data_IF_421029384560
#
_entry.id   IF_421029384560
#
_cell.length_a   1.000
_cell.length_b   1.000
_cell.length_c   1.000
_cell.angle_alpha   90.00
_cell.angle_beta   90.00
_cell.angle_gamma   90.00
#
_symmetry.space_group_name_H-M   'P 1'
#
loop_
_entity.id
_entity.type
_entity.pdbx_description
1 polymer ?
#
# COMPACT_ATOMS: atom_id res chain seq x y z
N UNK A 1 -2.95 -3.56 -1.43
CA UNK A 1 -3.03 -1.87 -2.55
C UNK A 1 -3.94 -0.20 -1.90
N UNK A 2 -2.82 0.09 -1.46
CA UNK A 2 -3.33 1.75 -0.79
C UNK A 2 -3.37 2.51 -1.64
N UNK A 3 -4.70 2.81 -1.98
CA UNK A 3 -4.95 3.35 -3.18
C UNK A 3 -5.72 4.68 -2.61
N UNK A 4 -4.15 5.67 -2.52
CA UNK A 4 -4.13 7.00 -1.75
C UNK A 4 -4.64 8.37 -3.36
N UNK A 5 -6.00 8.02 -3.10
CA UNK A 5 -6.64 8.92 -4.31
C UNK A 5 -6.62 10.01 -3.81
N UNK A 6 -5.65 11.09 -4.58
CA UNK A 6 -5.90 12.33 -4.46
C UNK A 6 -5.79 13.32 -3.20
N UNK A 7 -4.51 14.13 -3.54
CA UNK A 7 -3.94 15.23 -3.01
C UNK A 7 -4.32 15.59 -1.06
N UNK A 8 -3.51 14.53 -1.03
CA UNK A 8 -3.66 15.01 0.41
C UNK A 8 -2.31 13.98 1.24
N UNK A 9 -1.64 14.51 1.08
CA UNK A 9 -0.21 13.07 1.56
C UNK A 9 -0.27 13.21 3.22
N UNK A 10 -0.89 12.43 3.51
CA UNK A 10 -0.73 11.67 5.23
C UNK A 10 0.20 11.03 4.80
N UNK A 11 1.38 10.67 5.32
CA UNK A 11 2.34 9.63 5.53
C UNK A 11 1.58 8.61 6.71
N UNK A 12 0.58 8.08 6.39
CA UNK A 12 0.39 6.81 7.11
C UNK A 12 1.54 5.77 6.91
N UNK A 13 2.51 5.62 8.33
CA UNK A 13 3.22 4.52 8.12
C UNK A 13 3.21 4.08 9.55
N UNK A 14 3.22 2.37 9.34
CA UNK A 14 3.39 1.18 9.92
C UNK A 14 2.65 1.56 11.69
N UNK A 15 2.06 0.46 11.85
CA UNK A 15 1.57 -0.50 12.62
C UNK A 15 0.34 -2.01 12.31
N UNK A 16 1.14 -2.46 11.00
CA UNK A 16 1.02 -3.83 11.32
C UNK A 16 2.63 -4.42 11.97
N UNK A 17 2.07 -5.02 13.22
CA UNK A 17 3.20 -5.27 14.24
C UNK A 17 3.39 -6.88 13.01
N UNK A 18 3.98 -7.11 11.99
CA UNK A 18 4.52 -8.28 11.28
C UNK A 18 6.51 -8.64 11.37
N UNK A 19 6.31 -8.36 12.88
CA UNK A 19 7.88 -8.62 13.14
C UNK A 19 7.86 -9.93 13.13
N UNK A 20 8.18 -11.04 12.57
CA UNK A 20 8.67 -12.53 12.87
C UNK A 20 8.87 -12.42 11.51
N UNK A 21 10.38 -12.55 11.16
CA UNK A 21 11.10 -13.13 9.87
C UNK A 21 11.55 -12.42 8.85
N UNK A 22 12.89 -12.62 9.46
CA UNK A 22 14.21 -12.78 8.84
C UNK A 22 14.72 -12.23 8.01
N UNK A 23 16.12 -11.20 8.11
CA UNK A 23 16.65 -10.54 6.60
C UNK A 23 16.76 -11.56 5.50
N UNK A 24 16.87 -10.68 4.58
CA UNK A 24 18.06 -10.73 3.47
C UNK A 24 18.41 -9.24 3.12
N UNK A 25 19.69 -9.25 3.07
CA UNK A 25 20.40 -8.44 1.56
C UNK A 25 19.76 -7.80 0.94
N UNK A 26 20.60 -6.28 1.05
CA UNK A 26 20.53 -5.48 0.23
C UNK A 26 21.15 -6.11 -1.04
N UNK A 27 20.49 -5.30 -2.10
CA UNK A 27 21.00 -5.83 -3.79
C UNK A 27 20.85 -4.52 -4.58
N UNK A 28 22.02 -3.77 -4.38
CA UNK A 28 22.28 -2.75 -5.21
C UNK A 28 21.67 -2.88 -6.94
N UNK A 29 20.91 -1.99 -7.27
CA UNK A 29 20.66 -1.91 -8.85
C UNK A 29 21.13 -0.48 -9.79
N UNK A 30 22.42 -0.90 -9.94
CA UNK A 30 22.69 0.87 -10.57
C UNK A 30 22.27 0.85 -12.09
N UNK A 31 21.39 1.42 -12.07
CA UNK A 31 20.77 2.07 -13.86
C UNK A 31 21.73 3.12 -14.55
N UNK A 32 22.94 2.59 -15.26
CA UNK A 32 23.50 3.74 -16.03
C UNK A 32 22.38 4.07 -17.50
N UNK A 33 22.29 5.00 -18.43
CA UNK A 33 21.84 5.14 -19.01
C UNK A 33 22.98 4.95 -20.10
N UNK A 34 23.14 4.58 -21.27
CA UNK A 34 23.99 4.95 -21.93
C UNK A 34 23.18 5.26 -23.05
N UNK A 35 23.95 6.44 -23.56
CA UNK A 35 22.91 7.44 -24.92
C UNK A 35 24.58 7.55 -25.32
N UNK A 36 24.71 5.86 -26.25
CA UNK A 36 25.52 6.04 -27.26
C UNK A 36 25.04 5.75 -29.19
N UNK A 37 24.92 7.20 -30.14
CA UNK A 37 24.39 7.51 -31.16
C UNK A 37 25.07 6.29 -32.05
N UNK A 38 24.45 5.94 -32.99
CA UNK A 38 24.77 4.71 -34.33
C UNK A 38 24.82 5.77 -35.47
N UNK A 39 25.49 5.68 -36.16
CA UNK A 39 25.60 6.57 -37.71
C UNK A 39 25.73 4.84 -38.74
N UNK A 40 25.06 5.59 -40.09
CA UNK A 40 24.03 5.23 -40.68
C UNK A 40 25.11 4.59 -41.89
N UNK A 41 24.05 3.93 -42.85
CA UNK A 41 24.08 3.75 -44.18
C UNK A 41 25.39 2.62 -45.21
N UNK A 42 24.59 1.40 -45.28
CA UNK A 42 24.88 1.20 -46.72
C UNK A 42 24.57 -0.37 -47.05
N UNK A 43 23.85 -0.58 -48.34
CA UNK A 43 23.89 -1.55 -49.29
C UNK A 43 23.72 -3.16 -48.88
N UNK A 44 22.90 -3.46 -49.12
CA UNK A 44 22.84 -4.85 -48.59
C UNK A 44 22.66 -5.37 -50.54
N UNK A 45 23.88 -5.84 -51.64
CA UNK A 45 24.02 -6.30 -52.55
C UNK A 45 23.22 -8.00 -52.33
N UNK A 46 22.03 -8.41 -53.12
CA UNK A 46 22.02 -9.63 -53.88
C UNK A 46 23.13 -10.64 -53.48
N UNK A 47 22.41 -11.55 -52.29
CA UNK A 47 22.74 -12.90 -52.58
C UNK A 47 22.10 -14.05 -51.76
N UNK A 48 21.33 -15.16 -52.67
CA UNK A 48 20.45 -16.05 -52.37
C UNK A 48 21.26 -16.96 -51.70
N UNK A 49 20.78 -17.46 -50.44
CA UNK A 49 21.04 -18.47 -49.94
C UNK A 49 19.86 -19.34 -50.23
N UNK A 50 20.11 -21.17 -50.29
CA UNK A 50 19.37 -21.84 -50.97
C UNK A 50 18.65 -22.20 -49.59
N UNK A 51 17.14 -22.62 -49.74
CA UNK A 51 16.02 -22.90 -48.86
C UNK A 51 17.02 -24.10 -47.70
N UNK A 52 17.22 -24.17 -47.02
CA UNK A 52 17.38 -25.28 -45.97
C UNK A 52 16.65 -26.34 -45.33
N UNK A 53 17.39 -27.32 -45.52
CA UNK A 53 16.19 -28.58 -45.38
C UNK A 53 15.31 -29.02 -43.87
N UNK A 54 14.09 -29.03 -43.37
CA UNK A 54 13.32 -28.94 -42.55
C UNK A 54 13.70 -29.82 -41.84
N UNK A 55 14.50 -31.29 -42.10
CA UNK A 55 14.92 -32.27 -40.95
C UNK A 55 15.48 -31.70 -40.15
N UNK A 56 16.52 -30.75 -40.56
CA UNK A 56 17.47 -30.19 -38.98
C UNK A 56 17.05 -29.64 -38.03
N UNK A 57 15.94 -29.11 -38.14
CA UNK A 57 15.14 -28.70 -37.04
C UNK A 57 14.72 -29.50 -35.48
N UNK A 58 14.06 -30.99 -36.69
CA UNK A 58 13.66 -31.86 -35.64
C UNK A 58 14.60 -32.44 -34.46
N UNK A 59 15.57 -32.69 -35.09
CA UNK A 59 16.64 -33.55 -34.09
C UNK A 59 17.05 -32.55 -32.95
N UNK A 60 17.14 -30.86 -33.21
CA UNK A 60 17.44 -29.71 -32.77
C UNK A 60 16.57 -30.05 -31.52
N UNK A 61 14.91 -29.62 -31.42
CA UNK A 61 14.23 -29.59 -31.19
C UNK A 61 14.39 -30.77 -29.74
N UNK A 62 14.01 -31.73 -30.18
CA UNK A 62 14.33 -33.57 -29.01
C UNK A 62 15.61 -32.55 -28.23
N UNK A 63 16.70 -32.40 -28.63
CA UNK A 63 17.95 -31.69 -27.93
C UNK A 63 17.90 -30.89 -27.23
N UNK A 64 16.88 -30.01 -27.52
CA UNK A 64 16.71 -28.64 -26.81
C UNK A 64 15.63 -29.04 -24.76
N UNK A 65 15.12 -30.51 -25.72
CA UNK A 65 13.30 -30.57 -24.76
C UNK A 65 14.20 -31.55 -24.03
N UNK A 66 14.94 -32.16 -24.17
CA UNK A 66 15.87 -33.41 -23.25
C UNK A 66 17.00 -32.88 -22.31
N UNK A 67 17.32 -31.76 -22.97
CA UNK A 67 18.35 -30.80 -21.85
C UNK A 67 17.51 -30.04 -21.30
N UNK A 68 16.72 -29.71 -21.23
CA UNK A 68 15.46 -29.26 -20.42
C UNK A 68 14.84 -30.07 -19.12
N UNK A 69 14.37 -31.01 -19.46
CA UNK A 69 14.08 -31.73 -18.77
C UNK A 69 15.07 -32.05 -17.74
N UNK A 70 16.05 -32.52 -17.99
CA UNK A 70 17.37 -32.89 -17.30
C UNK A 70 18.23 -32.16 -15.98
N UNK A 71 17.56 -30.78 -16.52
CA UNK A 71 17.88 -29.79 -15.58
C UNK A 71 17.17 -29.17 -14.25
N UNK A 72 15.87 -29.88 -13.85
CA UNK A 72 14.90 -29.35 -13.04
C UNK A 72 15.23 -30.23 -11.85
N UNK A 73 15.93 -31.00 -11.47
CA UNK A 73 16.13 -32.02 -10.29
C UNK A 73 16.83 -31.04 -9.26
N UNK A 74 15.95 -30.78 -8.41
CA UNK A 74 16.66 -30.31 -6.93
C UNK A 74 17.74 -28.67 -6.82
N UNK A 75 16.96 -27.93 -7.20
CA UNK A 75 16.53 -26.62 -6.22
C UNK A 75 15.42 -27.10 -5.36
N UNK A 76 15.43 -27.54 -4.26
CA UNK A 76 14.26 -27.68 -3.25
C UNK A 76 13.85 -26.64 -2.14
N UNK A 77 14.36 -25.30 -2.77
CA UNK A 77 14.01 -24.18 -1.78
C UNK A 77 12.79 -23.41 -3.01
N UNK A 78 11.54 -24.21 -2.70
CA UNK A 78 10.55 -23.78 -3.10
C UNK A 78 10.44 -22.85 -1.66
N UNK A 79 10.38 -21.69 -2.02
CA UNK A 79 9.64 -20.35 -1.48
C UNK A 79 8.52 -20.39 -0.93
N UNK A 80 7.81 -20.80 -0.24
CA UNK A 80 6.78 -21.03 -0.33
C UNK A 80 5.71 -19.74 -0.69
N UNK A 81 5.11 -19.56 -1.87
CA UNK A 81 4.50 -18.25 -2.61
C UNK A 81 3.14 -18.28 -1.74
N UNK A 82 3.00 -17.46 -1.53
CA UNK A 82 1.44 -17.44 -0.18
C UNK A 82 0.74 -16.18 -0.91
N UNK A 83 -0.35 -15.89 -1.42
CA UNK A 83 -1.23 -14.66 -1.65
C UNK A 83 -1.27 -14.37 -0.59
N UNK A 84 -0.65 -12.85 0.01
CA UNK A 84 -1.71 -12.40 1.25
C UNK A 84 -3.09 -12.51 1.14
N UNK A 85 -3.51 -12.40 2.49
CA UNK A 85 -5.23 -12.48 2.62
C UNK A 85 -5.15 -11.08 3.04
N UNK A 86 -6.47 -10.79 2.69
CA UNK A 86 -7.26 -9.64 3.14
C UNK A 86 -7.25 -8.96 4.99
N UNK A 87 -6.51 -8.27 5.68
CA UNK A 87 -6.84 -7.98 6.78
C UNK A 87 -8.46 -7.89 7.39
N UNK A 88 -8.41 -8.92 8.43
CA UNK A 88 -10.08 -9.21 8.84
C UNK A 88 -9.79 -9.03 10.39
N UNK A 89 -11.22 -8.38 10.73
CA UNK A 89 -11.36 -8.42 12.43
C UNK A 89 -12.44 -7.65 12.27
N UNK A 90 -12.80 -7.09 13.86
CA UNK A 90 -13.78 -6.62 14.25
C UNK A 90 -13.12 -5.03 14.48
N UNK A 91 -11.90 -4.77 14.91
CA UNK A 91 -11.41 -3.86 15.93
C UNK A 91 -10.11 -3.17 14.44
N UNK A 92 -10.05 -2.17 14.02
CA UNK A 92 -9.10 -1.44 13.70
C UNK A 92 -8.45 -0.13 14.47
N UNK A 93 -7.33 -0.36 14.88
CA UNK A 93 -6.53 0.95 15.34
C UNK A 93 -6.03 1.79 14.11
N UNK A 94 -5.86 3.32 14.30
CA UNK A 94 -4.85 4.18 13.60
C UNK A 94 -3.81 4.54 14.17
N UNK A 95 -2.43 4.57 14.31
CA UNK A 95 -1.79 5.24 14.98
C UNK A 95 -1.51 6.51 13.76
N UNK A 96 -1.39 7.61 14.48
CA UNK A 96 -0.92 8.62 13.41
C UNK A 96 0.66 9.11 14.34
N UNK A 97 1.60 9.31 13.64
CA UNK A 97 2.70 9.65 13.70
C UNK A 97 3.35 10.77 13.83
N UNK A 98 2.92 11.56 12.45
CA UNK A 98 2.84 13.25 12.04
C UNK A 98 1.62 13.87 11.80
N UNK A 99 2.33 15.05 11.42
CA UNK A 99 1.28 16.00 11.35
C UNK A 99 1.53 16.82 9.84
N UNK A 100 0.63 17.82 9.62
CA UNK A 100 1.08 18.18 8.15
C UNK A 100 1.61 19.57 8.03
N UNK A 101 2.28 20.16 9.05
CA UNK A 101 3.01 21.14 9.56
C UNK A 101 2.42 21.84 10.22
N UNK A 102 1.45 21.56 11.14
CA UNK A 102 1.15 22.07 12.57
C UNK A 102 1.70 21.26 13.68
N UNK A 103 2.37 22.36 14.25
CA UNK A 103 2.96 21.48 15.46
C UNK A 103 2.91 21.13 17.03
N UNK A 104 1.60 21.86 17.30
CA UNK A 104 1.25 21.68 18.41
C UNK A 104 -0.48 20.12 18.14
N UNK A 105 -0.85 20.42 16.96
CA UNK A 105 -2.49 19.50 16.48
C UNK A 105 -2.36 18.11 15.46
N UNK A 106 -2.83 17.50 15.41
CA UNK A 106 -3.22 16.54 14.21
C UNK A 106 -4.88 16.70 14.26
N UNK A 107 -5.28 16.95 12.90
CA UNK A 107 -6.65 16.63 12.72
C UNK A 107 -6.63 15.85 11.06
N UNK A 108 -8.23 15.53 10.87
CA UNK A 108 -8.73 14.99 10.00
C UNK A 108 -9.95 15.28 9.80
N UNK A 109 -10.79 15.09 8.17
CA UNK A 109 -12.09 15.56 7.67
C UNK A 109 -12.84 14.47 8.38
N UNK A 110 -12.00 12.88 7.74
CA UNK A 110 -13.05 11.46 7.84
C UNK A 110 -12.34 10.29 7.35
N UNK A 111 -12.77 9.53 7.86
CA UNK A 111 -12.17 8.12 7.59
C UNK A 111 -13.03 7.19 6.98
N UNK A 112 -12.98 6.84 5.59
CA UNK A 112 -13.69 6.03 4.80
C UNK A 112 -13.31 4.62 5.20
N UNK A 113 -14.24 3.56 5.23
CA UNK A 113 -13.40 2.04 5.19
C UNK A 113 -14.51 0.87 4.50
N UNK A 114 -13.68 0.51 3.47
CA UNK A 114 -14.73 -0.75 2.32
C UNK A 114 -14.35 -1.74 2.71
N UNK A 115 -15.48 -2.99 2.85
CA UNK A 115 -15.27 -4.71 3.06
C UNK A 115 -14.57 -5.13 1.58
N UNK A 116 -14.03 -6.26 1.39
CA UNK A 116 -13.94 -7.11 0.70
C UNK A 116 -15.01 -6.99 -0.19
N UNK A 117 -16.22 -6.89 -0.04
CA UNK A 117 -17.11 -6.94 -1.01
C UNK A 117 -17.36 -5.24 -1.42
N UNK A 118 -16.69 -4.16 -1.48
CA UNK A 118 -16.68 -3.22 -2.00
C UNK A 118 -17.07 -2.27 -0.90
N UNK A 119 -18.08 -2.71 0.21
CA UNK A 119 -19.33 -1.43 0.49
C UNK A 119 -18.90 -1.31 1.54
N UNK A 120 -19.28 -0.08 1.79
CA UNK A 120 -18.41 0.94 3.35
C UNK A 120 -19.19 0.24 4.99
N UNK A 121 -17.88 -0.08 5.35
CA UNK A 121 -18.46 -0.91 6.89
C UNK A 121 -18.86 -0.04 7.48
N UNK A 122 -20.01 -0.62 8.42
CA UNK A 122 -20.80 -0.08 9.47
C UNK A 122 -20.18 0.00 10.39
N UNK A 123 -19.35 1.01 11.12
CA UNK A 123 -18.84 1.39 12.51
C UNK A 123 -19.90 1.53 13.42
N UNK A 124 -19.95 0.57 14.85
CA UNK A 124 -20.05 0.57 15.98
C UNK A 124 -20.14 1.68 16.70
N UNK A 125 -18.41 2.07 17.01
CA UNK A 125 -18.41 2.59 17.79
C UNK A 125 -16.52 3.17 17.61
N UNK A 126 -16.61 4.55 17.78
CA UNK A 126 -15.14 5.19 17.49
C UNK A 126 -14.59 6.22 18.48
N UNK A 127 -13.42 6.00 19.17
CA UNK A 127 -13.02 6.55 20.08
C UNK A 127 -11.33 7.29 19.63
N UNK A 128 -11.08 8.29 20.43
CA UNK A 128 -9.43 8.71 19.85
C UNK A 128 -8.71 8.85 21.33
N UNK A 129 -7.72 8.97 21.35
CA UNK A 129 -6.73 9.48 22.21
C UNK A 129 -5.83 9.61 21.78
N UNK A 130 -4.92 11.23 21.83
CA UNK A 130 -6.09 11.99 22.45
C UNK A 130 -7.40 11.90 21.95
N UNK A 131 -8.87 12.27 22.76
CA UNK A 131 -9.65 12.28 22.59
C UNK A 131 -10.20 13.34 21.24
N UNK A 132 -10.03 14.72 21.16
CA UNK A 132 -9.86 15.48 20.99
C UNK A 132 -9.58 17.14 21.70
N UNK A 133 -9.62 18.12 21.15
CA UNK A 133 -8.97 19.18 21.67
C UNK A 133 -9.66 20.00 22.82
N UNK A 134 -10.99 19.15 23.16
CA UNK A 134 -11.20 19.27 24.17
C UNK A 134 -10.66 18.75 25.67
N UNK A 135 -9.38 17.94 25.75
CA UNK A 135 -8.62 17.34 26.46
C UNK A 135 -8.17 18.72 27.29
N UNK A 136 -8.16 19.80 26.20
CA UNK A 136 -7.02 21.22 26.86
C UNK A 136 -7.81 21.95 27.58
N UNK A 137 -7.58 22.46 28.84
CA UNK A 137 -8.05 23.23 29.92
C UNK A 137 -8.88 24.60 29.12
N UNK A 138 -8.48 24.90 28.26
CA UNK A 138 -8.86 26.25 27.59
C UNK A 138 -10.16 25.59 26.71
N UNK A 139 -10.44 24.58 26.01
CA UNK A 139 -11.21 24.03 25.32
C UNK A 139 -12.77 23.53 26.69
N UNK A 140 -13.82 22.92 26.02
CA UNK A 140 -14.66 21.95 26.54
C UNK A 140 -15.95 22.20 25.68
N UNK A 141 -16.12 23.05 24.58
CA UNK A 141 -17.89 22.65 23.66
C UNK A 141 -17.04 22.89 22.60
N UNK A 142 -16.14 22.89 21.80
CA UNK A 142 -15.47 22.91 20.55
C UNK A 142 -16.34 21.71 19.85
N UNK A 143 -16.50 21.72 18.98
CA UNK A 143 -16.99 20.62 17.84
C UNK A 143 -16.42 19.89 17.06
N UNK A 144 -14.73 19.79 17.28
CA UNK A 144 -14.26 19.39 16.10
C UNK A 144 -13.60 18.14 17.05
N UNK A 145 -14.57 16.92 17.19
CA UNK A 145 -14.87 15.50 17.61
C UNK A 145 -14.71 14.40 17.11
N UNK A 146 -14.07 13.46 17.56
CA UNK A 146 -13.78 12.33 17.05
C UNK A 146 -15.10 11.75 16.15
N UNK A 147 -16.14 11.80 16.47
CA UNK A 147 -17.18 11.80 15.76
C UNK A 147 -17.85 12.14 14.64
N UNK A 148 -16.73 13.38 13.79
CA UNK A 148 -17.33 13.58 12.76
C UNK A 148 -16.28 12.99 11.99
N UNK A 149 -15.27 12.38 12.00
CA UNK A 149 -14.77 11.17 10.87
C UNK A 149 -15.57 10.19 10.36
N UNK A 150 -16.60 10.20 11.38
CA UNK A 150 -17.61 9.06 10.10
C UNK A 150 -19.06 10.05 10.26
N UNK A 151 -19.18 11.10 9.64
CA UNK A 151 -20.28 11.75 9.88
C UNK A 151 -21.30 11.61 8.00
N UNK A 152 -19.91 11.52 7.18
CA UNK A 152 -20.05 11.38 6.15
C UNK A 152 -19.79 12.61 5.42
N UNK A 153 -19.72 13.63 6.20
CA UNK A 153 -19.25 14.95 5.43
C UNK A 153 -17.43 15.34 5.03
N UNK A 154 -17.25 14.27 4.24
CA UNK A 154 -15.81 14.17 3.85
C UNK A 154 -15.19 14.93 2.71
N UNK A 155 -15.69 15.64 2.48
CA UNK A 155 -15.11 16.83 1.56
C UNK A 155 -15.76 18.30 1.68
N UNK A 156 -14.78 18.52 3.26
CA UNK A 156 -15.36 19.84 3.80
C UNK A 156 -13.98 20.98 4.10
N UNK A 157 -14.25 22.11 4.51
CA UNK A 157 -13.25 23.38 5.05
C UNK A 157 -14.17 23.79 6.47
N UNK A 158 -15.32 22.99 6.72
CA UNK A 158 -16.02 24.06 7.94
C UNK A 158 -15.33 23.04 9.17
N UNK A 159 -14.63 23.59 10.07
CA UNK A 159 -14.78 22.89 11.02
C UNK A 159 -15.10 22.14 11.87
N UNK A 160 -16.37 22.30 12.05
CA UNK A 160 -17.62 21.62 13.04
C UNK A 160 -17.34 20.26 12.19
N UNK A 161 -17.03 20.12 10.95
CA UNK A 161 -17.31 18.65 10.54
C UNK A 161 -15.84 18.05 10.59
N UNK A 162 -14.83 18.74 11.45
CA UNK A 162 -13.28 18.44 11.24
C UNK A 162 -13.40 17.55 12.94
N UNK A 163 -12.70 16.50 12.90
CA UNK A 163 -11.62 16.04 14.31
C UNK A 163 -10.23 16.56 14.16
N UNK A 164 -10.26 17.45 16.03
CA UNK A 164 -8.46 17.75 15.86
C UNK A 164 -8.62 17.26 17.33
N UNK A 165 -7.24 17.14 17.52
CA UNK A 165 -6.57 16.92 18.85
C UNK A 165 -5.42 17.15 18.98
N UNK A 166 -4.71 17.76 20.06
CA UNK A 166 -3.30 17.72 20.29
C UNK A 166 -2.23 16.71 20.54
N UNK A 167 -0.98 17.45 19.38
CA UNK A 167 -0.27 16.81 18.62
C UNK A 167 1.20 16.69 19.54
N UNK A 168 1.77 15.72 20.04
CA UNK A 168 3.01 15.39 20.64
C UNK A 168 4.07 14.61 19.96
N UNK A 169 5.04 14.95 19.44
CA UNK A 169 6.09 14.46 18.32
C UNK A 169 6.79 13.27 19.66
N UNK A 170 6.49 11.99 18.54
CA UNK A 170 7.40 10.70 19.17
C UNK A 170 5.79 9.84 20.25
N UNK A 171 4.88 11.03 20.16
CA UNK A 171 3.70 10.12 21.42
C UNK A 171 2.83 9.44 20.49
N UNK A 172 1.89 8.18 21.06
CA UNK A 172 0.66 7.54 20.03
C UNK A 172 -0.07 8.35 19.60
N UNK A 173 -0.96 9.08 18.76
CA UNK A 173 -2.27 9.37 18.26
C UNK A 173 -3.40 8.24 17.67
N UNK A 174 -4.07 7.97 18.58
CA UNK A 174 -4.60 6.35 18.46
C UNK A 174 -5.91 7.18 17.82
N UNK A 175 -6.57 6.26 16.78
CA UNK A 175 -8.49 6.35 17.02
C UNK A 175 -8.58 4.89 16.61
N UNK A 176 -9.30 4.34 17.38
CA UNK A 176 -9.98 3.08 18.02
C UNK A 176 -11.35 3.40 17.28
N UNK A 177 -11.68 2.16 15.91
CA UNK A 177 -12.58 1.82 15.05
C UNK A 177 -13.40 0.49 15.83
N UNK A 178 -14.54 0.17 16.56
CA UNK A 178 -14.68 -0.77 16.24
C UNK A 178 -15.94 -0.82 14.88
N UNK A 179 -15.90 -2.27 14.05
CA UNK A 179 -17.04 -2.84 13.49
C UNK A 179 -18.05 -3.09 14.23
N UNK A 180 -19.10 -3.37 13.36
CA UNK A 180 -20.48 -4.31 13.82
C UNK A 180 -20.66 -5.49 13.99
N UNK A 181 -19.28 -5.65 13.09
CA UNK A 181 -19.70 -7.57 13.09
C UNK A 181 -18.00 -7.75 12.46
N UNK A 182 -17.16 -8.89 12.48
CA UNK A 182 -15.81 -9.30 11.95
C UNK A 182 -15.97 -9.18 10.62
N UNK A 183 -15.08 -8.30 9.69
CA UNK A 183 -14.98 -7.69 8.48
C UNK A 183 -13.41 -7.70 7.83
N UNK A 184 -13.46 -8.17 6.56
CA UNK A 184 -12.27 -8.14 5.85
C UNK A 184 -12.40 -6.80 5.27
N UNK A 185 -11.20 -6.14 5.02
CA UNK A 185 -11.00 -4.78 4.81
C UNK A 185 -10.14 -4.75 3.62
N UNK A 186 -10.74 -4.06 2.18
CA UNK A 186 -9.79 -3.97 1.38
C UNK A 186 -9.69 -2.65 0.82
N UNK A 187 -9.72 -1.54 1.65
CA UNK A 187 -9.53 -0.20 1.85
C UNK A 187 -10.03 0.86 2.39
N UNK A 188 -8.75 1.40 2.66
CA UNK A 188 -9.15 2.64 4.01
C UNK A 188 -8.97 4.07 2.85
N UNK A 189 -9.62 5.33 3.13
CA UNK A 189 -9.64 6.50 2.57
C UNK A 189 -9.94 7.18 3.45
N UNK A 190 -8.38 8.25 3.69
CA UNK A 190 -8.35 9.54 4.39
C UNK A 190 -8.54 10.76 3.81
N UNK A 191 -9.60 11.92 4.33
CA UNK A 191 -9.50 12.39 3.75
C UNK A 191 -8.77 14.17 4.11
#
# INVERSE_FOLDING_TARGET
LLVVGTRQKARVIDSLDLENFLHPKEVHIDTEIDDRRSPGLQQISNRRSPLRDPSSNAERIEEYFTNSTSKFENDNDEEQFTIPELPSGEQLVLNLKTTWGDRHYIGLNAIEIFSSQGYPVVIRKITADPADINVLPEYGNDPRVVTNLIDGVNKTRDDIHMWLAPFTPGENHLIYITFEQPTKIAMIRIW
#
